data_IF_084961646472
#
_entry.id   IF_084961646472
#
_cell.length_a   1.000
_cell.length_b   1.000
_cell.length_c   1.000
_cell.angle_alpha   90.00
_cell.angle_beta   90.00
_cell.angle_gamma   90.00
#
_symmetry.space_group_name_H-M   'P 1'
#
loop_
_entity.id
_entity.type
_entity.pdbx_description
1 polymer ?
#
# COMPACT_ATOMS: atom_id res chain seq x y z
N UNK A 1 30.86 19.42 -24.91
CA UNK A 1 30.46 18.88 -23.47
C UNK A 1 29.14 18.42 -23.60
N UNK A 2 29.27 16.68 -23.03
CA UNK A 2 28.12 16.67 -22.57
C UNK A 2 27.89 17.21 -21.19
N UNK A 3 26.46 18.11 -21.95
CA UNK A 3 25.80 18.78 -20.70
C UNK A 3 25.34 17.65 -19.60
N UNK A 4 26.04 17.39 -18.66
CA UNK A 4 25.05 16.12 -18.11
C UNK A 4 23.22 17.36 -17.53
N UNK A 5 22.63 16.64 -18.40
CA UNK A 5 20.95 16.76 -17.77
C UNK A 5 21.11 17.06 -16.31
N UNK A 6 21.03 17.80 -15.92
CA UNK A 6 20.65 18.42 -14.44
C UNK A 6 19.84 17.35 -14.09
N UNK A 7 20.04 16.42 -12.89
CA UNK A 7 19.61 15.29 -12.13
C UNK A 7 18.31 16.61 -11.40
N UNK A 8 17.06 16.58 -11.84
CA UNK A 8 16.03 17.43 -11.18
C UNK A 8 15.84 16.47 -9.92
N UNK A 9 16.46 16.73 -8.78
CA UNK A 9 16.16 16.49 -7.39
C UNK A 9 13.98 17.29 -7.43
N UNK A 10 13.13 15.95 -7.25
CA UNK A 10 11.99 16.13 -6.89
C UNK A 10 12.04 16.78 -5.57
N UNK A 11 10.52 17.95 -5.09
CA UNK A 11 10.68 18.42 -3.67
C UNK A 11 9.17 17.30 -3.76
N UNK A 12 8.77 17.83 -2.31
CA UNK A 12 7.60 17.12 -1.68
C UNK A 12 6.06 17.61 -2.25
N UNK A 13 6.17 18.56 -3.16
CA UNK A 13 5.09 19.43 -3.55
C UNK A 13 4.55 18.85 -5.38
N UNK A 14 5.98 18.32 -5.87
CA UNK A 14 5.96 17.55 -6.91
C UNK A 14 5.66 16.00 -7.05
N UNK A 15 4.65 15.51 -5.88
CA UNK A 15 4.02 14.59 -5.31
C UNK A 15 2.81 14.80 -4.88
N UNK A 16 2.05 15.91 -4.82
CA UNK A 16 1.11 16.26 -4.16
C UNK A 16 -0.41 16.27 -5.21
N UNK A 17 -1.22 15.71 -5.69
CA UNK A 17 -1.84 16.24 -6.43
C UNK A 17 -3.30 17.23 -6.12
N UNK A 18 -3.59 17.82 -6.74
CA UNK A 18 -5.18 18.81 -6.67
C UNK A 18 -6.21 18.00 -6.21
N UNK A 19 -6.36 17.05 -6.04
CA UNK A 19 -7.55 15.92 -5.70
C UNK A 19 -7.14 15.94 -3.33
N UNK A 20 -8.95 16.39 -3.55
CA UNK A 20 -9.20 16.27 -2.28
C UNK A 20 -9.63 14.84 -1.45
N UNK A 21 -8.42 14.97 -0.60
CA UNK A 21 -8.45 13.45 0.47
C UNK A 21 -10.11 13.49 0.96
N UNK A 22 -10.74 12.76 0.67
CA UNK A 22 -11.78 11.75 0.79
C UNK A 22 -11.43 10.67 2.22
N UNK A 23 -10.49 10.70 3.26
CA UNK A 23 -9.98 9.83 4.00
C UNK A 23 -11.33 10.82 5.07
N UNK A 24 -11.50 9.83 6.08
CA UNK A 24 -12.22 10.36 7.77
C UNK A 24 -11.87 11.31 8.19
N UNK A 25 -11.60 12.49 8.60
CA UNK A 25 -11.00 13.16 10.11
C UNK A 25 -10.27 12.09 10.87
N UNK A 26 -9.48 12.42 10.68
CA UNK A 26 -8.34 11.80 12.33
C UNK A 26 -8.29 10.05 11.62
N UNK A 27 -8.33 9.99 10.43
CA UNK A 27 -7.44 8.80 9.66
C UNK A 27 -6.09 8.82 9.45
N UNK A 28 -5.40 7.77 10.01
CA UNK A 28 -4.01 7.61 9.79
C UNK A 28 -3.29 7.65 8.29
N UNK A 29 -4.34 7.27 7.24
CA UNK A 29 -3.66 7.29 6.17
C UNK A 29 -3.06 8.48 5.25
N UNK A 30 -3.54 9.50 6.10
CA UNK A 30 -3.44 10.89 5.72
C UNK A 30 -1.81 11.20 6.29
N UNK A 31 -1.06 10.60 7.43
CA UNK A 31 -0.12 10.62 8.11
C UNK A 31 0.94 10.00 7.55
N UNK A 32 0.11 8.63 7.13
CA UNK A 32 1.14 7.57 5.48
C UNK A 32 1.49 8.25 4.41
N UNK A 33 0.36 9.03 3.85
CA UNK A 33 0.44 10.05 2.45
C UNK A 33 1.56 10.92 2.51
N UNK A 34 1.12 11.90 3.26
CA UNK A 34 2.11 12.74 4.09
C UNK A 34 3.59 12.26 4.21
N UNK A 35 3.75 11.36 5.26
CA UNK A 35 4.95 10.71 4.77
C UNK A 35 5.77 10.12 3.69
N UNK A 36 5.34 9.49 3.18
CA UNK A 36 5.58 8.78 1.28
C UNK A 36 5.86 10.44 0.76
N UNK A 37 4.87 11.53 0.81
CA UNK A 37 5.28 12.69 -0.46
C UNK A 37 6.26 13.67 0.44
N UNK A 38 6.63 13.17 1.24
CA UNK A 38 8.10 14.06 1.82
C UNK A 38 9.31 13.22 1.84
N UNK A 39 8.71 11.63 1.87
CA UNK A 39 9.90 10.97 1.55
C UNK A 39 10.83 10.35 0.30
N UNK A 40 10.07 10.33 -1.11
CA UNK A 40 9.86 10.57 -2.09
C UNK A 40 11.59 11.17 -2.74
N UNK A 41 10.84 12.73 -2.47
CA UNK A 41 12.60 12.99 -3.08
C UNK A 41 13.83 12.59 -1.90
N UNK A 42 13.63 12.32 -0.51
CA UNK A 42 14.90 11.90 -0.30
C UNK A 42 15.59 10.73 -0.44
N UNK A 43 14.73 10.00 -1.02
CA UNK A 43 15.55 8.47 -1.51
C UNK A 43 15.77 8.92 -2.95
N UNK A 44 15.40 10.15 -3.77
CA UNK A 44 16.13 10.53 -5.34
C UNK A 44 14.62 10.12 -5.87
N UNK A 45 13.50 9.92 -5.26
CA UNK A 45 12.35 9.35 -6.54
C UNK A 45 12.07 10.24 -7.49
N UNK A 46 11.40 10.18 -8.42
CA UNK A 46 10.97 10.85 -9.44
C UNK A 46 9.58 10.80 -9.75
N UNK A 47 8.62 10.98 -9.89
CA UNK A 47 7.37 11.14 -10.55
C UNK A 47 6.63 10.21 -12.03
N UNK A 48 7.63 10.68 -12.66
CA UNK A 48 7.92 9.89 -13.85
C UNK A 48 8.10 8.75 -14.03
N UNK A 49 9.13 8.19 -13.28
CA UNK A 49 9.70 7.05 -13.20
C UNK A 49 8.77 6.28 -11.79
N UNK A 50 8.01 6.76 -11.31
CA UNK A 50 7.40 5.94 -9.76
C UNK A 50 5.92 5.27 -10.42
N UNK A 51 5.75 4.68 -9.69
CA UNK A 51 4.33 3.52 -10.33
C UNK A 51 3.50 3.43 -9.11
N UNK A 52 1.97 4.15 -8.77
CA UNK A 52 1.54 3.11 -7.41
C UNK A 52 0.07 2.77 -8.03
N UNK A 53 0.81 1.19 -7.51
CA UNK A 53 -0.62 0.55 -8.03
C UNK A 53 -1.38 -0.04 -6.54
N UNK A 54 -2.48 0.06 -7.13
CA UNK A 54 -3.66 0.11 -5.66
C UNK A 54 -4.82 -0.98 -5.62
N UNK A 55 -5.29 -1.79 -4.87
CA UNK A 55 -5.98 -2.78 -4.74
C UNK A 55 -7.89 -1.66 -4.56
N UNK A 56 -8.39 -2.48 -3.61
CA UNK A 56 -9.73 -1.42 -3.34
C UNK A 56 -9.64 -1.78 -1.64
N UNK A 57 -10.46 -0.37 -1.28
CA UNK A 57 -10.47 -0.06 -0.12
C UNK A 57 -9.85 1.40 0.50
N UNK A 58 -9.79 1.72 1.56
CA UNK A 58 -9.70 3.09 2.18
C UNK A 58 -8.76 3.44 1.61
N UNK A 59 -7.26 2.87 2.39
CA UNK A 59 -5.92 2.63 1.83
C UNK A 59 -5.78 2.73 -0.08
N UNK A 60 -6.59 2.13 -0.77
CA UNK A 60 -6.51 1.57 -2.22
C UNK A 60 -7.14 3.31 -2.90
N UNK A 61 -6.98 4.30 -1.66
CA UNK A 61 -7.31 5.62 -2.85
C UNK A 61 -5.96 6.34 -3.14
N UNK A 62 -5.06 5.91 -2.40
CA UNK A 62 -3.66 6.22 -2.01
C UNK A 62 -3.41 6.99 -3.38
N UNK A 63 -2.99 5.81 -4.38
CA UNK A 63 -2.38 6.42 -5.66
C UNK A 63 -3.39 7.62 -6.47
N UNK A 64 -4.83 8.31 -6.54
CA UNK A 64 -5.56 9.30 -6.84
C UNK A 64 -4.40 10.50 -5.98
N UNK A 65 -4.05 10.30 -5.13
CA UNK A 65 -3.19 11.47 -4.02
C UNK A 65 -1.55 11.72 -4.57
N UNK A 66 -1.04 10.79 -5.42
CA UNK A 66 0.28 10.85 -5.63
C UNK A 66 0.25 11.36 -7.09
N UNK A 67 0.83 12.64 -7.55
CA UNK A 67 1.13 12.93 -8.66
C UNK A 67 2.40 12.02 -9.54
N UNK A 68 2.28 11.05 -10.20
CA UNK A 68 2.51 9.96 -10.63
C UNK A 68 1.87 9.19 -11.34
N UNK A 69 2.58 7.89 -12.20
CA UNK A 69 1.63 7.11 -12.69
C UNK A 69 1.20 6.09 -11.91
N UNK A 70 0.24 5.74 -11.88
CA UNK A 70 -0.63 4.91 -11.23
C UNK A 70 -1.85 3.56 -11.56
N UNK A 71 -2.15 2.69 -11.26
CA UNK A 71 -3.52 2.02 -10.73
C UNK A 71 -4.13 2.21 -9.74
N UNK A 72 -5.21 1.83 -9.60
CA UNK A 72 -6.39 1.81 -9.03
C UNK A 72 -7.07 0.48 -9.77
N UNK A 73 -6.68 -0.76 -9.18
CA UNK A 73 -6.64 -1.95 -9.93
C UNK A 73 -8.45 -2.14 -9.92
N UNK A 74 -8.37 -3.89 -9.16
CA UNK A 74 -9.99 -4.63 -8.66
C UNK A 74 -9.15 -5.04 -7.19
N UNK A 75 -10.00 -5.70 -6.26
CA UNK A 75 -9.76 -5.81 -4.68
C UNK A 75 -9.01 -7.00 -5.16
N UNK A 76 -8.15 -6.78 -4.48
CA UNK A 76 -6.97 -8.00 -3.88
C UNK A 76 -6.00 -8.46 -4.95
N UNK A 77 -6.22 -7.63 -6.35
CA UNK A 77 -5.10 -7.62 -7.01
C UNK A 77 -4.08 -7.01 -7.68
N UNK A 78 -3.77 -5.75 -6.62
CA UNK A 78 -2.67 -5.21 -7.30
C UNK A 78 -1.16 -5.67 -7.04
N UNK A 79 -0.79 -7.06 -6.24
CA UNK A 79 0.30 -7.36 -6.33
C UNK A 79 -0.04 -8.38 -7.78
N UNK A 80 -0.63 -8.79 -8.66
CA UNK A 80 -0.80 -9.42 -9.63
C UNK A 80 -0.36 -8.32 -11.10
N UNK A 81 -0.80 -7.32 -11.02
CA UNK A 81 -1.06 -5.86 -11.85
C UNK A 81 0.43 -5.59 -11.38
N UNK A 82 1.14 -5.01 -10.20
CA UNK A 82 2.39 -4.62 -10.36
C UNK A 82 3.51 -6.01 -10.61
N UNK A 83 3.43 -7.36 -10.28
CA UNK A 83 4.29 -8.31 -11.57
C UNK A 83 4.01 -8.02 -12.84
N UNK A 84 3.37 -7.48 -13.03
CA UNK A 84 2.76 -7.18 -14.91
C UNK A 84 3.66 -6.10 -14.87
N UNK A 85 3.75 -5.00 -14.35
CA UNK A 85 4.02 -3.83 -14.58
C UNK A 85 5.68 -3.51 -14.40
N UNK A 86 6.17 -4.25 -13.39
CA UNK A 86 7.67 -4.57 -12.68
C UNK A 86 8.12 -5.87 -14.18
N UNK A 87 7.55 -6.67 -14.41
CA UNK A 87 8.44 -7.57 -15.22
C UNK A 87 8.01 -6.71 -16.83
N UNK A 88 7.14 -6.07 -17.20
CA UNK A 88 7.16 -4.94 -18.35
C UNK A 88 8.30 -4.19 -18.44
N UNK A 89 8.53 -3.32 -17.44
CA UNK A 89 9.36 -2.21 -17.25
C UNK A 89 10.18 -2.44 -15.90
N UNK A 90 11.42 -3.23 -15.92
CA UNK A 90 12.59 -3.11 -14.91
C UNK A 90 12.51 -1.96 -14.00
N UNK A 91 12.74 -0.67 -14.88
CA UNK A 91 13.64 0.52 -14.51
C UNK A 91 12.56 1.12 -13.67
N UNK A 92 10.99 0.86 -13.45
CA UNK A 92 10.59 1.72 -12.59
C UNK A 92 10.36 1.42 -11.25
N UNK A 93 10.10 2.42 -10.50
CA UNK A 93 10.05 2.43 -8.76
C UNK A 93 8.74 1.77 -8.95
N UNK A 94 8.30 0.38 -8.20
CA UNK A 94 6.66 -0.17 -8.15
C UNK A 94 6.36 0.05 -6.46
N UNK A 95 5.18 0.87 -6.14
CA UNK A 95 4.57 0.85 -5.30
C UNK A 95 3.63 -0.01 -4.88
N UNK A 96 3.26 -0.82 -4.37
CA UNK A 96 1.89 -1.53 -4.16
C UNK A 96 1.20 -1.12 -2.78
N UNK A 97 -0.15 -0.37 -2.68
CA UNK A 97 -0.63 0.07 -1.54
C UNK A 97 -1.67 -0.87 -1.43
N UNK A 98 -1.91 -1.24 -0.20
CA UNK A 98 -3.21 -2.28 0.07
C UNK A 98 -3.45 -2.13 1.50
N UNK A 99 -4.54 -2.07 1.95
CA UNK A 99 -5.29 -2.61 3.17
C UNK A 99 -4.89 -4.32 3.48
N UNK A 100 -5.03 -4.80 4.74
CA UNK A 100 -5.32 -5.66 5.68
C UNK A 100 -5.71 -6.55 4.90
N UNK A 101 -7.40 -6.75 4.75
CA UNK A 101 -8.18 -7.30 4.60
C UNK A 101 -7.60 -6.96 2.67
N UNK A 102 -7.32 -6.10 1.66
CA UNK A 102 -7.38 -6.09 0.18
C UNK A 102 -5.97 -7.23 0.11
N UNK A 103 -4.53 -7.40 0.99
CA UNK A 103 -3.76 -8.14 0.78
C UNK A 103 -3.80 -9.54 1.50
N UNK A 104 -4.19 -9.77 2.99
CA UNK A 104 -4.53 -10.62 3.60
C UNK A 104 -5.59 -11.56 3.36
N UNK A 105 -6.65 -11.17 2.72
CA UNK A 105 -7.69 -11.87 2.62
C UNK A 105 -8.08 -11.91 1.20
N UNK A 106 -8.95 -11.45 0.33
CA UNK A 106 -8.59 -11.70 -1.16
C UNK A 106 -7.50 -12.08 -1.88
N UNK A 107 -6.43 -10.65 -1.97
CA UNK A 107 -5.41 -10.83 -2.38
C UNK A 107 -4.09 -11.99 -1.85
N UNK A 108 -4.25 -12.71 -0.78
CA UNK A 108 -3.44 -13.32 -0.13
C UNK A 108 -2.60 -14.49 -0.55
N UNK A 109 -3.16 -14.97 -1.83
CA UNK A 109 -2.49 -15.86 -2.59
C UNK A 109 -1.49 -15.53 -3.76
N UNK A 110 -1.78 -14.16 -3.87
CA UNK A 110 -1.07 -12.90 -5.06
C UNK A 110 -0.06 -12.48 -4.34
N UNK A 111 -0.87 -12.22 -2.87
CA UNK A 111 0.65 -11.33 -1.89
C UNK A 111 1.92 -12.07 -2.05
N UNK A 112 1.08 -13.23 -1.32
CA UNK A 112 2.43 -14.79 -0.78
C UNK A 112 3.24 -14.80 -2.01
N UNK A 113 2.67 -14.89 -3.33
CA UNK A 113 3.91 -15.46 -4.59
C UNK A 113 4.62 -14.32 -4.80
N UNK A 114 4.08 -12.96 -4.46
CA UNK A 114 4.63 -11.52 -5.05
C UNK A 114 5.99 -11.70 -4.25
N UNK A 115 5.92 -12.40 -2.99
CA UNK A 115 6.75 -12.63 -2.06
C UNK A 115 7.91 -13.55 -1.99
N UNK A 116 7.42 -14.34 -2.84
CA UNK A 116 8.25 -16.04 -2.17
C UNK A 116 8.70 -15.67 -3.91
N UNK A 117 8.54 -14.99 -5.10
CA UNK A 117 9.23 -14.67 -6.05
C UNK A 117 10.64 -13.42 -6.15
N UNK A 118 10.53 -12.44 -4.64
CA UNK A 118 11.38 -11.55 -4.72
C UNK A 118 11.05 -10.78 -5.98
N UNK A 119 9.77 -10.42 -6.30
CA UNK A 119 9.79 -9.18 -6.83
C UNK A 119 10.29 -7.60 -6.77
N UNK A 120 10.81 -7.10 -7.41
CA UNK A 120 11.56 -5.70 -7.30
C UNK A 120 10.68 -4.85 -6.77
N UNK A 121 10.19 -4.37 -5.70
CA UNK A 121 9.24 -3.66 -5.40
C UNK A 121 8.73 -3.22 -4.45
N UNK A 122 7.90 -2.54 -3.33
CA UNK A 122 8.19 -1.93 -2.55
C UNK A 122 6.54 -2.09 -2.02
N UNK A 123 5.77 -3.11 -0.77
CA UNK A 123 4.47 -2.94 -0.44
C UNK A 123 4.23 -2.53 0.75
N UNK A 124 3.18 -1.12 1.06
CA UNK A 124 2.58 -0.85 2.16
C UNK A 124 1.32 -1.02 2.14
N UNK A 125 1.46 -1.87 3.39
CA UNK A 125 0.43 -2.39 3.90
C UNK A 125 -0.32 -1.38 5.16
N UNK A 126 -1.31 -1.16 4.83
CA UNK A 126 -2.14 -0.32 5.52
C UNK A 126 -3.15 -0.88 7.11
N UNK A 127 -2.54 -0.89 8.24
CA UNK A 127 -3.07 -2.44 8.78
C UNK A 127 -4.25 -1.59 10.05
N UNK A 128 -5.48 -1.24 9.27
CA UNK A 128 -6.59 -0.19 10.35
C UNK A 128 -7.06 -1.48 11.60
N UNK A 129 -7.21 -3.08 11.08
CA UNK A 129 -7.76 -4.19 11.54
C UNK A 129 -8.89 -4.33 10.83
N UNK A 130 -9.41 -3.82 10.42
CA UNK A 130 -10.94 -3.71 9.69
C UNK A 130 -11.32 -3.07 8.26
N UNK A 131 -12.54 -3.63 7.78
CA UNK A 131 -12.83 -3.29 6.27
C UNK A 131 -13.63 -1.96 6.51
N UNK A 132 -12.72 -0.93 6.07
CA UNK A 132 -13.49 0.27 6.77
C UNK A 132 -14.59 0.92 5.57
N UNK A 133 -13.63 0.88 4.45
CA UNK A 133 -14.66 1.31 3.42
C UNK A 133 -16.32 0.46 3.23
N UNK A 134 -16.33 -0.47 3.47
CA UNK A 134 -17.42 -1.21 3.38
C UNK A 134 -17.93 -1.66 4.54
N UNK A 135 -17.65 -0.30 5.76
CA UNK A 135 -18.46 0.35 6.86
C UNK A 135 -18.56 -1.00 7.66
N UNK A 136 -17.00 -1.61 8.02
CA UNK A 136 -16.55 -1.56 9.25
C UNK A 136 -16.66 -3.31 9.31
N UNK A 137 -16.72 -3.66 8.51
CA UNK A 137 -16.48 -5.99 8.92
C UNK A 137 -15.05 -5.64 9.65
N UNK A 138 -14.98 -7.16 10.23
CA UNK A 138 -13.74 -7.52 10.97
C UNK A 138 -12.64 -8.05 9.50
N UNK A 139 -12.05 -7.87 9.53
CA UNK A 139 -10.46 -8.03 8.70
C UNK A 139 -10.02 -9.45 9.25
N UNK A 140 -8.93 -9.72 8.62
CA UNK A 140 -7.83 -11.03 8.77
C UNK A 140 -7.01 -10.47 10.05
N UNK A 141 -6.84 -9.03 10.21
CA UNK A 141 -5.81 -9.06 11.39
C UNK A 141 -7.07 -8.19 12.61
N UNK A 142 -7.92 -7.93 12.20
CA UNK A 142 -8.49 -7.97 13.63
C UNK A 142 -8.64 -8.84 14.69
N UNK A 143 -8.74 -8.14 15.99
CA UNK A 143 -8.05 -8.92 17.28
C UNK A 143 -9.47 -10.00 16.90
N UNK A 144 -9.53 -11.01 17.69
CA UNK A 144 -10.45 -12.02 18.40
C UNK A 144 -10.76 -11.04 19.40
N UNK A 145 -12.37 -11.73 19.32
CA UNK A 145 -13.65 -10.44 19.81
C UNK A 145 -13.82 -9.52 19.27
N UNK A 146 -13.57 -8.94 18.21
CA UNK A 146 -13.59 -7.70 17.53
C UNK A 146 -15.43 -7.90 16.96
N UNK A 147 -15.85 -6.74 17.31
CA UNK A 147 -18.09 -6.54 16.98
C UNK A 147 -17.71 -5.94 16.19
N UNK A 148 -18.53 -6.08 15.09
CA UNK A 148 -18.64 -5.64 13.71
C UNK A 148 -20.07 -6.33 13.43
N UNK A 149 -20.60 -5.25 11.86
CA UNK A 149 -21.59 -5.54 11.28
C UNK A 149 -21.95 -7.20 11.12
N UNK A 150 -20.78 -7.73 10.32
CA UNK A 150 -20.76 -9.52 10.43
C UNK A 150 -20.55 -10.51 11.02
N UNK A 151 -20.11 -10.03 12.41
CA UNK A 151 -19.06 -10.33 13.38
C UNK A 151 -20.18 -9.50 14.95
N UNK A 152 -21.20 -9.60 14.99
CA UNK A 152 -22.16 -8.88 16.26
C UNK A 152 -21.65 -9.59 17.48
N UNK A 153 -21.30 -10.94 17.83
CA UNK A 153 -20.94 -11.69 18.83
C UNK A 153 -19.60 -11.92 19.22
N UNK A 154 -18.59 -10.59 18.13
CA UNK A 154 -17.17 -11.10 18.23
C UNK A 154 -16.53 -11.93 17.21
N UNK A 155 -15.64 -11.27 16.29
CA UNK A 155 -14.66 -12.42 15.65
C UNK A 155 -13.83 -13.89 17.01
N UNK A 156 -14.26 -14.93 15.99
CA UNK A 156 -13.68 -16.11 16.66
C UNK A 156 -11.85 -16.14 16.05
N UNK A 157 -12.05 -15.51 15.01
CA UNK A 157 -10.53 -16.26 14.04
C UNK A 157 -9.34 -15.30 14.84
N UNK A 158 -8.35 -16.29 15.00
CA UNK A 158 -7.33 -15.55 15.33
C UNK A 158 -6.67 -14.85 14.10
N UNK A 159 -5.93 -13.51 14.58
CA UNK A 159 -5.56 -12.82 13.94
C UNK A 159 -4.29 -13.01 12.95
N UNK A 160 -4.09 -12.74 11.89
CA UNK A 160 -3.05 -12.90 10.97
C UNK A 160 -2.31 -11.89 11.11
N UNK A 161 -0.77 -11.94 11.61
CA UNK A 161 0.30 -10.96 11.60
C UNK A 161 0.75 -11.06 10.25
N UNK A 162 0.81 -9.70 9.98
CA UNK A 162 1.43 -9.16 8.65
C UNK A 162 2.69 -9.78 8.48
N UNK A 163 3.43 -8.76 9.16
CA UNK A 163 5.17 -9.46 9.42
C UNK A 163 5.63 -10.71 9.31
N UNK A 164 4.82 -11.94 9.76
CA UNK A 164 5.21 -13.12 10.68
C UNK A 164 4.60 -13.81 8.83
N UNK A 165 3.63 -13.13 8.20
CA UNK A 165 3.20 -13.47 7.28
C UNK A 165 4.12 -13.47 5.81
N UNK A 166 4.97 -12.46 6.16
CA UNK A 166 5.63 -11.69 5.25
C UNK A 166 7.03 -12.62 5.33
N UNK A 167 7.59 -12.64 6.39
CA UNK A 167 8.69 -13.41 6.52
C UNK A 167 8.96 -14.88 6.67
N UNK A 168 7.59 -15.58 6.83
CA UNK A 168 6.92 -16.54 6.55
C UNK A 168 6.85 -17.16 4.78
N UNK A 169 6.62 -16.47 4.08
CA UNK A 169 6.31 -16.25 2.61
C UNK A 169 8.25 -16.10 1.72
N UNK A 170 8.88 -15.51 2.56
CA UNK A 170 10.25 -15.20 2.35
C UNK A 170 10.73 -13.71 1.89
N UNK A 171 9.43 -13.08 2.24
CA UNK A 171 9.92 -11.45 2.45
C UNK A 171 11.85 -11.14 2.38
N UNK A 172 12.21 -10.32 1.77
CA UNK A 172 13.94 -9.94 1.84
C UNK A 172 13.52 -8.52 2.78
N UNK A 173 12.61 -8.03 2.77
CA UNK A 173 12.60 -7.15 4.22
C UNK A 173 11.17 -6.68 4.84
N UNK A 174 11.20 -6.83 5.96
CA UNK A 174 10.03 -6.58 6.83
C UNK A 174 10.26 -5.51 8.02
N UNK A 175 9.44 -4.49 7.22
CA UNK A 175 9.52 -3.36 8.79
C UNK A 175 7.99 -3.08 9.08
N UNK A 176 7.91 -2.57 10.28
CA UNK A 176 6.43 -2.15 11.25
C UNK A 176 6.64 -0.77 11.40
N UNK A 177 5.50 0.40 11.03
CA UNK A 177 5.54 1.64 11.57
C UNK A 177 4.26 1.35 11.91
N UNK A 178 3.92 2.73 12.83
CA UNK A 178 2.74 3.58 13.14
C UNK A 178 2.62 4.28 12.51
N UNK A 179 0.95 5.37 12.54
CA UNK A 179 1.01 6.41 11.44
C UNK A 179 0.83 7.40 12.60
N UNK A 180 -0.18 7.39 13.89
CA UNK A 180 -0.51 7.98 14.74
C UNK A 180 -0.35 7.61 15.93
N UNK A 181 0.09 9.01 16.75
CA UNK A 181 0.17 8.06 18.40
C UNK A 181 -0.80 9.17 19.23
#
# INVERSE_FOLDING_TARGET
MNDMTPIRTSTPKDWETDQEVRWCPGCGDYAVLKAVQRTMPEIGGTPENTVFVSGIGCSSRFPYYMETYGFHTIHGRAPAVATGVKLANPDLDVWIITGDGDALSIGGNHTLHLLRRNLDCQILLFNNEIYGLTKGQYSPTSRQGTRSPSTPFGSVDAPVRPCAFALGAGARFVARGIDVH
#
